data_IF_571431746602
#
_entry.id   IF_571431746602
#
_cell.length_a   1.000
_cell.length_b   1.000
_cell.length_c   1.000
_cell.angle_alpha   90.00
_cell.angle_beta   90.00
_cell.angle_gamma   90.00
#
_symmetry.space_group_name_H-M   'P 1'
#
loop_
_entity.id
_entity.type
_entity.pdbx_description
1 polymer ?
#
# COMPACT_ATOMS: atom_id res chain seq x y z
N UNK A 1 -4.20 6.48 -1.14
CA UNK A 1 -4.84 7.20 -0.48
C UNK A 1 -5.71 8.53 -1.38
N UNK A 2 -5.34 8.35 -2.31
CA UNK A 2 -5.10 9.91 -3.34
C UNK A 2 -5.56 9.56 -4.23
N UNK A 3 -5.28 10.99 -5.70
CA UNK A 3 -6.17 10.40 -6.59
C UNK A 3 -5.54 12.08 -7.50
N UNK A 4 -4.76 11.57 -8.77
CA UNK A 4 -4.65 12.60 -9.57
C UNK A 4 -5.39 13.26 -10.31
N UNK A 5 -6.96 12.55 -10.72
CA UNK A 5 -7.94 12.78 -11.73
C UNK A 5 -9.24 13.18 -10.23
N UNK A 6 -9.24 12.78 -9.28
CA UNK A 6 -10.27 13.49 -8.40
C UNK A 6 -9.61 14.04 -7.30
N UNK A 7 -10.42 15.57 -6.93
CA UNK A 7 -10.08 16.71 -5.91
C UNK A 7 -10.93 16.09 -4.89
N UNK A 8 -10.52 16.53 -3.69
CA UNK A 8 -11.28 16.51 -2.71
C UNK A 8 -11.73 14.72 -1.93
N UNK A 9 -10.68 13.77 -2.70
CA UNK A 9 -10.33 12.60 -2.15
C UNK A 9 -10.89 12.18 -0.67
N UNK A 10 -10.18 12.87 0.21
CA UNK A 10 -10.30 12.85 1.62
C UNK A 10 -11.37 12.99 2.03
N UNK A 11 -11.95 14.26 1.38
CA UNK A 11 -13.16 14.62 1.98
C UNK A 11 -14.33 14.14 1.73
N UNK A 12 -14.45 13.72 -0.13
CA UNK A 12 -15.95 13.15 -0.49
C UNK A 12 -15.86 11.43 -0.27
N UNK A 13 -14.24 10.91 -0.10
CA UNK A 13 -14.48 9.62 -0.52
C UNK A 13 -14.18 8.42 0.98
N UNK A 14 -12.67 9.02 1.46
CA UNK A 14 -12.09 8.55 2.81
C UNK A 14 -13.24 8.79 4.02
N UNK A 15 -13.31 10.12 4.13
CA UNK A 15 -13.66 10.52 5.34
C UNK A 15 -15.17 9.82 5.41
N UNK A 16 -16.25 9.73 4.84
CA UNK A 16 -17.33 9.44 4.31
C UNK A 16 -17.61 7.88 4.20
N UNK A 17 -16.64 7.33 4.10
CA UNK A 17 -16.22 6.11 4.13
C UNK A 17 -16.04 5.11 5.14
N UNK A 18 -15.43 6.00 6.14
CA UNK A 18 -14.70 5.66 7.31
C UNK A 18 -16.02 5.77 8.49
N UNK A 19 -16.65 6.95 8.36
CA UNK A 19 -18.06 7.39 8.83
C UNK A 19 -19.27 6.33 8.75
N UNK A 20 -19.22 5.91 7.57
CA UNK A 20 -20.22 4.59 7.10
C UNK A 20 -19.84 3.47 8.06
N UNK A 21 -18.71 3.35 7.90
CA UNK A 21 -18.17 2.25 8.32
C UNK A 21 -18.30 2.31 10.21
N UNK A 22 -18.77 3.22 10.70
CA UNK A 22 -18.57 3.55 11.96
C UNK A 22 -16.93 3.39 12.77
N UNK A 23 -16.11 4.05 11.82
CA UNK A 23 -14.61 3.85 12.38
C UNK A 23 -14.05 5.72 12.54
N UNK A 24 -13.87 5.64 13.83
CA UNK A 24 -13.68 7.34 14.32
C UNK A 24 -12.32 7.25 14.53
N UNK A 25 -11.93 6.36 14.89
CA UNK A 25 -10.06 6.34 15.03
C UNK A 25 -9.41 5.41 14.17
N UNK A 26 -8.36 5.79 13.28
CA UNK A 26 -7.01 5.56 12.93
C UNK A 26 -6.02 4.88 13.94
N UNK A 27 -5.61 3.67 14.35
CA UNK A 27 -4.40 3.63 14.29
C UNK A 27 -3.08 3.84 13.97
N UNK A 28 -3.07 3.61 12.97
CA UNK A 28 -1.87 4.33 12.02
C UNK A 28 -2.42 4.04 10.46
N UNK A 29 -1.57 5.09 10.34
CA UNK A 29 -1.78 5.59 8.83
C UNK A 29 -0.59 5.16 7.84
N UNK A 30 -0.43 4.38 6.93
CA UNK A 30 1.27 3.81 6.29
C UNK A 30 0.79 4.65 5.36
N UNK A 31 1.92 5.07 4.91
CA UNK A 31 1.82 6.09 3.11
C UNK A 31 3.49 5.29 2.50
N UNK A 32 2.85 4.71 1.43
CA UNK A 32 4.28 3.62 0.99
C UNK A 32 5.12 4.91 -0.07
N UNK A 33 4.80 6.19 -0.83
CA UNK A 33 5.50 6.86 -1.46
C UNK A 33 4.73 8.10 -1.41
N UNK A 34 5.60 8.94 -1.50
CA UNK A 34 4.88 11.00 -1.92
C UNK A 34 4.02 10.93 -2.99
N UNK A 35 4.21 9.85 -3.84
CA UNK A 35 3.00 10.35 -5.52
C UNK A 35 1.53 10.49 -4.99
N UNK A 36 0.89 11.40 -5.68
CA UNK A 36 -0.48 12.37 -5.77
C UNK A 36 -1.78 11.41 -5.15
N UNK A 37 -1.69 10.21 -5.91
CA UNK A 37 -2.93 8.84 -5.78
C UNK A 37 -2.65 8.54 -4.72
N UNK A 38 -0.99 8.00 -3.77
CA UNK A 38 -1.26 7.50 -2.55
C UNK A 38 -1.79 8.94 -1.67
N UNK A 39 -1.40 10.21 -1.55
CA UNK A 39 -1.33 11.25 -0.46
C UNK A 39 -2.18 12.07 -0.56
N UNK A 40 -3.00 12.35 -1.66
CA UNK A 40 -3.59 13.63 -1.53
C UNK A 40 -4.77 13.74 -0.36
N UNK A 41 -5.49 12.62 -0.71
CA UNK A 41 -6.64 11.98 0.38
C UNK A 41 -6.26 12.02 1.51
N UNK A 42 -4.73 11.47 2.39
CA UNK A 42 -4.54 11.34 3.47
C UNK A 42 -4.49 13.11 4.28
N UNK A 43 -3.66 13.85 3.21
CA UNK A 43 -3.37 14.74 3.36
C UNK A 43 -4.85 15.69 3.90
N UNK A 44 -5.90 15.73 2.80
CA UNK A 44 -6.31 16.57 2.94
C UNK A 44 -7.21 16.06 4.39
N UNK A 45 -7.37 14.95 4.55
CA UNK A 45 -7.46 14.47 6.58
C UNK A 45 -6.74 14.92 7.23
N UNK A 46 -5.15 14.78 6.96
CA UNK A 46 -4.38 15.86 7.82
C UNK A 46 -4.63 16.79 7.99
N UNK A 47 -4.69 17.57 6.90
CA UNK A 47 -4.88 19.67 7.03
C UNK A 47 -6.11 19.65 7.69
N UNK A 48 -7.06 18.71 7.21
CA UNK A 48 -8.44 19.50 8.03
C UNK A 48 -8.64 19.78 9.92
N UNK A 49 -9.35 20.82 9.78
CA UNK A 49 -9.84 21.00 11.04
C UNK A 49 -10.34 19.27 11.93
N UNK A 50 -9.66 19.42 13.24
CA UNK A 50 -10.13 18.09 13.51
C UNK A 50 -10.10 16.93 13.07
N UNK A 51 -9.53 16.79 11.85
CA UNK A 51 -9.40 15.59 10.83
C UNK A 51 -10.61 15.15 10.27
N UNK A 52 -11.47 15.74 10.02
CA UNK A 52 -12.73 15.68 9.85
C UNK A 52 -13.62 14.83 10.79
N UNK A 53 -12.95 14.98 12.08
CA UNK A 53 -13.96 13.68 13.26
C UNK A 53 -13.44 12.43 13.18
N UNK A 54 -12.31 12.24 12.58
CA UNK A 54 -11.40 10.73 12.87
C UNK A 54 -10.29 11.34 13.07
N UNK A 55 -9.76 10.53 14.55
CA UNK A 55 -8.96 10.74 15.12
C UNK A 55 -8.14 9.70 14.63
N UNK A 56 -6.47 10.24 14.60
CA UNK A 56 -5.48 9.27 13.94
C UNK A 56 -4.63 9.64 14.99
N UNK A 57 -3.78 8.14 14.88
CA UNK A 57 -2.83 7.78 16.22
C UNK A 57 -1.44 8.21 16.29
N UNK A 58 -1.00 7.37 14.36
CA UNK A 58 0.15 8.18 13.84
C UNK A 58 0.21 8.32 12.57
N UNK A 59 1.16 8.57 11.73
CA UNK A 59 1.42 8.46 10.40
C UNK A 59 2.65 7.80 9.97
N UNK A 60 3.15 6.23 9.49
CA UNK A 60 4.30 6.13 9.20
C UNK A 60 4.77 6.50 7.82
N UNK A 61 6.12 6.92 7.85
CA UNK A 61 6.48 7.12 6.49
C UNK A 61 7.85 6.05 6.07
N UNK A 62 8.42 5.98 4.84
CA UNK A 62 9.22 5.04 4.35
C UNK A 62 10.66 6.31 5.16
N UNK A 63 11.58 5.06 5.47
CA UNK A 63 12.94 5.80 6.33
C UNK A 63 13.95 6.03 4.53
N UNK A 64 13.95 6.83 4.74
CA UNK A 64 14.86 7.07 3.16
C UNK A 64 15.98 8.51 3.78
N UNK A 65 17.04 8.02 3.53
CA UNK A 65 17.94 9.21 3.48
C UNK A 65 18.03 10.47 2.39
N UNK A 66 17.96 10.03 1.08
CA UNK A 66 18.19 10.90 0.21
C UNK A 66 16.33 11.28 -0.28
N UNK A 67 16.20 12.62 0.05
CA UNK A 67 14.49 12.80 -0.23
C UNK A 67 14.40 13.84 -1.81
N UNK A 68 12.99 13.75 -1.97
CA UNK A 68 13.00 14.42 -3.41
C UNK A 68 11.78 15.41 -3.12
N UNK A 69 11.48 16.15 -3.48
CA UNK A 69 11.06 17.83 -3.19
C UNK A 69 9.13 16.92 -2.14
N UNK A 70 8.75 15.92 -3.03
CA UNK A 70 7.64 15.48 -2.92
C UNK A 70 7.94 14.97 -1.47
N UNK A 71 8.57 14.32 -1.10
CA UNK A 71 9.18 14.03 -0.05
C UNK A 71 8.95 14.57 1.05
N UNK A 72 10.16 15.43 1.27
CA UNK A 72 9.92 16.91 2.21
C UNK A 72 8.48 17.25 2.11
N UNK A 73 7.97 17.86 1.29
CA UNK A 73 6.78 18.41 1.25
C UNK A 73 5.68 17.65 1.84
N UNK A 74 5.85 16.30 2.02
CA UNK A 74 4.71 15.05 2.31
C UNK A 74 5.13 15.16 4.07
N UNK A 75 6.50 14.97 4.50
CA UNK A 75 7.12 14.91 5.73
C UNK A 75 6.98 16.24 6.71
N UNK A 76 7.22 17.25 6.02
CA UNK A 76 6.58 18.88 6.44
C UNK A 76 5.50 18.86 6.82
N UNK A 77 4.13 18.78 5.71
CA UNK A 77 2.74 18.62 6.08
C UNK A 77 2.15 17.77 7.43
N UNK A 78 2.73 16.43 7.52
CA UNK A 78 3.13 15.52 8.18
C UNK A 78 2.94 15.87 9.58
N UNK A 79 4.29 16.45 10.23
CA UNK A 79 4.83 17.32 11.06
C UNK A 79 4.05 18.74 11.06
N UNK A 80 3.59 19.34 10.31
CA UNK A 80 2.46 20.54 10.58
C UNK A 80 1.46 19.65 11.54
N UNK A 81 0.56 18.90 11.13
CA UNK A 81 -0.52 18.29 11.49
C UNK A 81 -0.12 17.83 12.76
N UNK A 82 0.79 18.02 13.69
CA UNK A 82 1.19 17.55 14.68
C UNK A 82 0.72 16.01 15.15
N UNK A 83 0.24 15.26 14.19
CA UNK A 83 -0.14 13.99 14.34
C UNK A 83 1.33 13.20 14.76
N UNK A 84 1.53 12.35 15.80
CA UNK A 84 2.88 11.34 15.91
C UNK A 84 3.00 10.39 14.79
N UNK A 85 4.11 10.53 14.36
CA UNK A 85 4.98 10.03 13.08
C UNK A 85 5.96 9.19 13.54
N UNK A 86 6.48 8.02 12.46
CA UNK A 86 7.88 7.87 12.66
C UNK A 86 8.03 6.94 11.13
N UNK A 87 8.90 6.80 11.46
CA UNK A 87 9.40 5.66 9.43
C UNK A 87 10.36 4.66 10.17
N UNK A 88 9.85 3.85 8.81
CA UNK A 88 10.17 2.17 8.61
C UNK A 88 11.10 2.26 7.79
N UNK A 89 11.87 0.94 7.88
CA UNK A 89 12.83 0.96 6.76
C UNK A 89 13.03 -0.60 7.05
N UNK A 90 13.38 -1.36 6.04
CA UNK A 90 13.82 -2.98 5.88
C UNK A 90 14.02 -3.66 7.14
N UNK A 91 13.30 -4.63 8.00
CA UNK A 91 14.04 -5.16 9.01
C UNK A 91 13.40 -4.38 10.54
N UNK A 92 12.50 -3.52 10.31
CA UNK A 92 11.31 -2.78 11.33
C UNK A 92 10.09 -3.98 11.16
N UNK A 93 9.68 -4.22 12.59
CA UNK A 93 8.43 -4.89 12.70
C UNK A 93 7.50 -4.26 13.45
N UNK A 94 6.14 -4.58 13.28
CA UNK A 94 5.16 -3.99 14.53
C UNK A 94 4.61 -5.10 14.59
N UNK A 95 4.40 -5.14 16.10
CA UNK A 95 3.61 -6.09 16.64
C UNK A 95 2.45 -5.86 17.43
N UNK A 96 1.54 -5.83 16.03
CA UNK A 96 -0.41 -5.68 16.36
C UNK A 96 -0.84 -6.63 17.51
N UNK A 97 -0.46 -7.86 17.44
CA UNK A 97 -1.28 -8.50 18.74
C UNK A 97 0.11 -10.10 18.66
N UNK A 98 -0.16 -10.13 19.84
CA UNK A 98 0.69 -11.96 19.48
C UNK A 98 1.14 -12.44 18.17
N UNK A 99 -0.23 -12.84 17.59
CA UNK A 99 0.01 -13.60 16.49
C UNK A 99 -0.21 -12.75 15.28
N UNK A 100 0.05 -11.45 15.10
CA UNK A 100 -0.20 -10.81 14.28
C UNK A 100 0.68 -9.50 14.17
N UNK A 101 1.52 -9.68 13.01
CA UNK A 101 3.04 -8.85 12.62
C UNK A 101 2.75 -7.93 11.35
N UNK A 102 3.28 -6.83 11.41
CA UNK A 102 3.55 -5.88 10.27
C UNK A 102 4.83 -6.12 10.06
N UNK A 103 5.77 -6.64 9.39
CA UNK A 103 7.09 -6.18 8.96
C UNK A 103 7.45 -5.78 7.51
N UNK A 104 8.33 -4.50 7.60
CA UNK A 104 8.63 -3.52 6.59
C UNK A 104 9.88 -4.50 5.93
N UNK A 105 9.34 -4.84 4.49
CA UNK A 105 10.84 -5.65 3.71
C UNK A 105 11.22 -4.64 2.92
N UNK A 106 11.04 -3.48 2.58
CA UNK A 106 11.44 -2.44 1.60
C UNK A 106 11.11 -1.02 2.48
N UNK A 107 11.44 0.34 2.35
CA UNK A 107 12.98 0.35 1.86
C UNK A 107 14.15 0.10 2.27
N UNK A 108 15.55 0.29 2.05
CA UNK A 108 16.35 0.12 2.62
C UNK A 108 16.29 1.68 2.84
N UNK A 109 17.75 2.28 3.94
CA UNK A 109 17.60 3.48 4.38
C UNK A 109 18.53 4.46 3.77
N UNK A 110 19.75 3.62 3.51
CA UNK A 110 21.11 3.85 2.67
C UNK A 110 21.04 4.09 1.24
N UNK A 111 20.02 3.51 0.57
CA UNK A 111 19.92 3.09 -1.43
C UNK A 111 19.13 4.69 -1.62
N UNK A 112 20.22 4.85 -2.77
CA UNK A 112 20.12 5.34 -3.18
C UNK A 112 19.03 5.57 -4.65
N UNK A 113 17.71 6.42 -3.96
CA UNK A 113 16.73 5.74 -5.05
C UNK A 113 16.50 7.15 -6.37
N UNK A 114 16.07 6.86 -6.87
CA UNK A 114 15.68 7.53 -8.45
C UNK A 114 14.63 8.27 -8.19
N UNK A 115 13.50 7.78 -8.10
CA UNK A 115 12.21 7.85 -7.84
C UNK A 115 11.71 7.65 -7.02
N UNK A 116 9.86 8.28 -6.56
CA UNK A 116 9.40 7.88 -5.52
C UNK A 116 8.57 6.52 -5.59
N UNK A 117 8.52 5.76 -6.50
CA UNK A 117 8.11 4.39 -6.74
C UNK A 117 9.68 3.32 -5.83
N UNK A 118 10.40 4.15 -6.52
CA UNK A 118 11.58 2.93 -5.78
C UNK A 118 11.71 3.00 -4.10
N UNK A 119 11.02 4.04 -3.56
CA UNK A 119 11.06 3.86 -2.05
C UNK A 119 9.82 3.71 -1.35
N UNK A 120 9.09 3.21 -2.15
CA UNK A 120 7.65 2.82 -1.75
C UNK A 120 7.80 1.57 -0.47
N UNK A 121 7.00 1.59 0.64
CA UNK A 121 7.17 1.31 2.05
C UNK A 121 6.25 -0.21 1.60
N UNK A 122 7.13 -1.58 1.59
CA UNK A 122 6.29 -2.59 1.21
C UNK A 122 6.57 -3.02 2.58
N UNK A 123 4.85 -3.55 2.64
CA UNK A 123 4.66 -4.02 4.31
C UNK A 123 4.26 -5.38 3.81
N UNK A 124 4.66 -6.86 4.94
CA UNK A 124 4.09 -7.63 5.00
C UNK A 124 3.65 -8.02 6.25
N UNK A 125 1.95 -8.14 6.34
CA UNK A 125 1.21 -8.69 7.24
C UNK A 125 1.10 -10.25 7.33
N UNK A 126 1.47 -10.51 8.32
CA UNK A 126 1.44 -12.42 8.49
C UNK A 126 0.18 -12.48 10.32
N UNK A 127 -0.40 -13.35 9.95
CA UNK A 127 -1.34 -13.75 10.78
C UNK A 127 -1.51 -15.36 10.78
N UNK A 128 -1.03 -15.74 11.75
CA UNK A 128 -0.85 -17.21 11.25
C UNK A 128 -0.31 -17.89 10.14
N UNK A 129 -1.61 -18.55 9.82
CA UNK A 129 -0.63 -19.10 8.48
C UNK A 129 -1.16 -17.95 6.93
N UNK A 130 -1.96 -17.01 7.31
CA UNK A 130 -2.75 -16.13 6.74
C UNK A 130 -0.87 -15.05 6.33
N UNK A 131 -0.95 -14.80 4.98
CA UNK A 131 0.39 -14.02 4.56
C UNK A 131 -0.17 -12.78 3.69
N UNK A 132 -0.09 -11.92 3.75
CA UNK A 132 -0.22 -10.24 2.78
C UNK A 132 0.76 -9.90 2.58
N UNK A 133 0.64 -9.50 1.79
CA UNK A 133 2.21 -8.37 0.66
C UNK A 133 1.64 -7.16 0.11
N UNK A 134 1.99 -6.09 0.85
CA UNK A 134 1.30 -5.06 0.05
C UNK A 134 2.26 -4.04 -0.43
N UNK A 135 2.55 -3.65 -1.46
CA UNK A 135 3.54 -3.97 -2.25
C UNK A 135 4.13 -2.07 -2.60
N UNK A 136 3.02 -0.98 -2.55
CA UNK A 136 2.93 0.04 -2.88
C UNK A 136 2.85 0.08 -4.34
N UNK A 137 4.08 1.30 -5.27
CA UNK A 137 4.44 1.49 -6.05
C UNK A 137 5.78 0.55 -6.86
N UNK A 138 5.98 -0.19 -5.76
CA UNK A 138 7.24 -0.76 -6.30
C UNK A 138 7.40 -1.72 -7.25
N UNK A 139 8.72 -0.99 -8.53
CA UNK A 139 8.95 -1.76 -9.34
C UNK A 139 9.82 -3.10 -9.56
N UNK A 140 9.69 -3.49 -10.86
CA UNK A 140 10.61 -5.03 -10.84
C UNK A 140 12.17 -4.90 -10.50
N UNK A 141 12.60 -3.31 -10.23
CA UNK A 141 13.58 -3.42 -9.49
C UNK A 141 13.90 -3.64 -8.47
N UNK A 142 12.94 -2.93 -7.73
CA UNK A 142 12.93 -3.21 -6.12
C UNK A 142 12.47 -4.73 -5.67
N UNK A 143 11.53 -4.95 -6.52
CA UNK A 143 11.31 -6.33 -6.37
C UNK A 143 11.91 -7.55 -6.25
N UNK A 144 13.13 -7.43 -6.99
CA UNK A 144 14.76 -7.95 -7.15
C UNK A 144 15.28 -8.43 -5.89
N UNK A 145 15.47 -6.63 -5.06
CA UNK A 145 16.09 -6.85 -4.00
C UNK A 145 15.54 -7.23 -2.87
N UNK A 146 13.70 -7.54 -2.76
CA UNK A 146 13.23 -8.32 -1.48
C UNK A 146 12.88 -9.57 -2.07
N UNK A 147 13.73 -10.42 -2.78
CA UNK A 147 13.08 -11.69 -3.28
C UNK A 147 13.42 -12.39 -1.71
N UNK A 148 14.85 -12.05 -1.24
CA UNK A 148 15.10 -12.75 0.35
C UNK A 148 14.29 -12.71 1.38
N UNK A 149 13.66 -11.85 1.30
CA UNK A 149 12.86 -11.92 2.10
C UNK A 149 11.54 -12.42 2.54
N UNK A 150 10.87 -12.69 1.14
CA UNK A 150 9.53 -13.14 0.72
C UNK A 150 9.83 -14.82 0.56
N UNK A 151 7.84 -15.38 0.70
CA UNK A 151 7.78 -16.77 0.75
C UNK A 151 6.38 -16.59 0.13
N UNK A 152 6.02 -17.67 -0.05
CA UNK A 152 4.40 -17.59 -0.52
C UNK A 152 3.39 -16.75 0.35
N UNK A 153 2.60 -16.39 -0.59
CA UNK A 153 1.70 -15.23 0.67
C UNK A 153 0.14 -15.79 0.18
N UNK A 154 -0.72 -15.64 1.06
CA UNK A 154 -1.96 -15.79 0.62
C UNK A 154 -2.59 -14.82 -0.08
N UNK A 155 -2.30 -13.52 0.46
CA UNK A 155 -2.64 -12.57 -0.51
C UNK A 155 -1.32 -11.46 -1.00
N UNK A 156 -1.99 -10.82 -2.21
CA UNK A 156 -1.05 -9.30 -2.85
C UNK A 156 -1.86 -8.52 -2.88
N UNK A 157 -1.33 -7.43 -2.89
CA UNK A 157 -1.68 -5.76 -3.26
C UNK A 157 -0.79 -5.53 -4.21
N UNK A 158 -1.37 -5.72 -5.73
CA UNK A 158 -0.14 -5.60 -6.50
C UNK A 158 0.94 -4.25 -6.40
N UNK A 159 1.91 -4.19 -6.87
CA UNK A 159 2.71 -2.78 -7.01
C UNK A 159 1.96 -1.89 -7.96
N UNK A 160 2.11 -0.84 -7.94
CA UNK A 160 2.05 0.01 -8.77
C UNK A 160 0.63 -0.07 -10.03
N UNK A 161 -0.43 -0.26 -9.35
CA UNK A 161 -1.48 -0.35 -9.90
C UNK A 161 -1.68 -1.44 -11.13
N UNK A 162 -1.09 -2.33 -11.16
CA UNK A 162 -0.27 -3.42 -11.95
C UNK A 162 -0.04 -3.36 -12.88
N UNK A 163 0.88 -2.06 -13.15
CA UNK A 163 2.27 -1.89 -13.96
C UNK A 163 2.56 -3.42 -14.73
N UNK A 164 2.90 -2.63 -16.07
CA UNK A 164 3.91 -3.75 -16.35
C UNK A 164 5.05 -4.00 -16.16
N UNK A 165 5.87 -2.61 -15.60
CA UNK A 165 6.90 -2.85 -14.78
C UNK A 165 6.96 -3.41 -13.01
N UNK A 166 5.99 -3.58 -12.78
CA UNK A 166 5.41 -4.41 -11.82
C UNK A 166 5.34 -5.71 -12.14
N UNK A 167 5.22 -6.51 -10.63
CA UNK A 167 4.79 -8.04 -10.49
C UNK A 167 5.41 -8.76 -11.55
N UNK A 168 6.81 -8.87 -11.76
CA UNK A 168 7.58 -9.56 -12.40
C UNK A 168 7.54 -10.91 -12.03
N UNK A 169 7.63 -11.62 -13.10
CA UNK A 169 8.04 -13.24 -13.10
C UNK A 169 8.79 -14.24 -12.25
N UNK A 170 9.92 -13.56 -11.54
CA UNK A 170 10.79 -13.86 -10.89
C UNK A 170 10.37 -13.71 -9.09
N UNK A 171 9.29 -12.30 -9.23
CA UNK A 171 8.58 -11.82 -8.18
C UNK A 171 7.41 -13.21 -7.76
N UNK A 172 6.65 -13.16 -9.02
CA UNK A 172 5.28 -13.81 -8.73
C UNK A 172 5.61 -15.85 -8.41
N UNK A 173 7.13 -15.88 -9.38
CA UNK A 173 7.03 -17.15 -9.24
C UNK A 173 7.90 -17.48 -7.52
N UNK A 174 8.10 -16.58 -6.65
CA UNK A 174 8.47 -16.58 -4.91
C UNK A 174 7.11 -16.65 -4.73
N UNK A 175 6.63 -15.54 -4.93
CA UNK A 175 5.29 -15.39 -3.49
C UNK A 175 4.37 -16.48 -4.02
N UNK A 176 4.20 -16.56 -5.26
CA UNK A 176 2.65 -17.44 -5.79
C UNK A 176 0.97 -16.87 -5.14
N UNK A 177 0.88 -15.77 -5.21
CA UNK A 177 0.00 -15.54 -4.41
C UNK A 177 -1.32 -15.81 -4.97
N UNK A 178 -2.27 -16.55 -3.81
CA UNK A 178 -3.45 -17.02 -3.83
C UNK A 178 -4.27 -16.62 -4.69
N UNK A 179 -4.19 -15.19 -4.07
CA UNK A 179 -5.54 -14.40 -4.63
C UNK A 179 -4.43 -12.66 -4.87
N UNK A 180 -4.24 -12.01 -6.10
CA UNK A 180 -4.27 -10.66 -5.72
C UNK A 180 -5.17 -9.28 -5.53
N UNK A 181 -4.86 -8.88 -5.33
CA UNK A 181 -5.79 -7.40 -5.46
C UNK A 181 -5.33 -6.09 -6.50
N UNK A 182 -5.95 -5.58 -7.63
CA UNK A 182 -5.16 -4.73 -8.19
C UNK A 182 -6.06 -3.38 -7.96
N UNK A 183 -5.48 -2.16 -7.25
CA UNK A 183 -6.41 -0.72 -7.11
C UNK A 183 -6.22 -0.38 -8.48
N UNK A 184 -7.07 0.05 -9.28
CA UNK A 184 -7.15 1.26 -10.55
C UNK A 184 -8.41 1.65 -10.58
N UNK A 185 -8.65 2.51 -11.38
CA UNK A 185 -9.78 3.70 -11.57
C UNK A 185 -10.14 2.94 -12.98
N UNK A 186 -11.67 2.92 -13.07
CA UNK A 186 -12.33 2.52 -13.99
C UNK A 186 -11.94 3.92 -15.35
N UNK A 187 -11.11 3.53 -16.95
CA UNK A 187 -10.90 4.33 -17.72
C UNK A 187 -9.55 5.20 -17.27
N UNK A 188 -8.99 4.31 -16.54
CA UNK A 188 -7.98 5.46 -15.96
C UNK A 188 -6.83 5.57 -16.95
N UNK A 189 -6.04 7.11 -16.85
CA UNK A 189 -5.10 7.30 -18.43
C UNK A 189 -3.76 6.24 -18.29
N UNK A 190 -3.62 5.67 -17.31
CA UNK A 190 -2.42 4.76 -17.78
C UNK A 190 -2.62 3.44 -18.38
N UNK A 191 -3.93 3.18 -18.62
CA UNK A 191 -4.52 1.82 -18.87
C UNK A 191 -3.89 0.33 -18.14
N UNK A 192 -4.06 0.64 -16.58
CA UNK A 192 -4.03 0.34 -15.59
C UNK A 192 -5.06 -0.67 -15.04
N UNK A 193 -5.12 -2.09 -14.89
CA UNK A 193 -3.96 -2.84 -14.68
C UNK A 193 -3.18 -3.78 -16.42
N UNK A 194 -2.10 -3.74 -16.55
CA UNK A 194 -1.24 -3.37 -17.49
C UNK A 194 -1.76 -5.37 -18.21
N UNK A 195 -2.23 -5.68 -19.48
CA UNK A 195 -2.35 -7.05 -19.98
C UNK A 195 -1.61 -7.83 -19.56
N UNK A 196 -0.13 -7.59 -20.05
CA UNK A 196 0.87 -8.28 -19.22
C UNK A 196 1.02 -8.78 -18.15
N UNK A 197 0.97 -8.14 -17.22
CA UNK A 197 0.92 -8.43 -15.40
C UNK A 197 -0.26 -8.83 -15.25
N UNK A 198 -1.92 -9.03 -15.94
CA UNK A 198 -2.83 -9.77 -16.00
C UNK A 198 -2.10 -11.48 -16.22
N UNK A 199 -1.87 -11.41 -17.71
CA UNK A 199 -1.31 -12.80 -17.86
C UNK A 199 0.07 -13.39 -16.86
N UNK A 200 0.73 -12.44 -16.65
CA UNK A 200 1.95 -13.05 -15.37
C UNK A 200 0.80 -13.47 -13.88
N UNK A 201 0.11 -12.82 -13.73
CA UNK A 201 -0.67 -13.56 -12.40
C UNK A 201 -1.32 -14.51 -12.58
N UNK A 202 -2.17 -14.84 -13.79
CA UNK A 202 -3.03 -16.07 -14.59
C UNK A 202 -2.10 -17.04 -14.56
N UNK A 203 -0.83 -16.85 -15.32
CA UNK A 203 -0.07 -18.20 -15.46
C UNK A 203 0.58 -19.03 -14.00
N UNK A 204 0.63 -17.96 -13.29
CA UNK A 204 0.83 -18.81 -11.69
C UNK A 204 -0.58 -19.69 -11.25
N UNK A 205 -1.78 -18.91 -11.43
CA UNK A 205 -2.99 -19.38 -11.02
C UNK A 205 -3.31 -18.81 -10.06
N UNK A 206 -3.41 -17.12 -10.43
CA UNK A 206 -3.40 -16.43 -9.30
C UNK A 206 -5.37 -15.81 -8.98
N UNK A 207 -6.17 -15.60 -7.86
CA UNK A 207 -7.20 -15.15 -7.98
C UNK A 207 -7.18 -13.69 -8.51
N UNK A 208 -7.38 -13.32 -9.69
CA UNK A 208 -7.36 -11.66 -9.99
C UNK A 208 -8.63 -11.43 -9.27
N UNK A 209 -8.49 -10.19 -8.58
CA UNK A 209 -9.55 -8.87 -8.08
C UNK A 209 -9.13 -7.48 -8.37
N UNK A 210 -10.36 -7.17 -9.32
CA UNK A 210 -9.81 -5.74 -9.57
C UNK A 210 -11.23 -4.50 -9.61
N UNK A 211 -10.51 -3.17 -8.85
CA UNK A 211 -11.32 -1.98 -8.04
C UNK A 211 -12.36 -1.29 -9.31
N UNK A 212 -11.08 -1.18 -10.58
CA UNK A 212 -12.12 -1.10 -11.87
C UNK A 212 -13.08 -2.04 -12.54
N UNK A 213 -13.60 -3.31 -12.01
CA UNK A 213 -14.32 -4.06 -12.53
C UNK A 213 -15.74 -4.53 -11.31
N UNK A 214 -14.66 -4.65 -9.91
CA UNK A 214 -15.33 -4.76 -9.24
C UNK A 214 -15.77 -3.84 -7.88
N UNK A 215 -15.06 -3.00 -7.48
CA UNK A 215 -15.32 -2.17 -6.88
C UNK A 215 -14.40 -2.40 -5.65
N UNK A 216 -15.55 -2.39 -4.81
CA UNK A 216 -14.36 -2.60 -2.94
C UNK A 216 -14.09 -3.84 -2.98
N UNK A 217 -12.91 -3.91 -2.71
CA UNK A 217 -12.36 -5.09 -2.40
C UNK A 217 -12.12 -5.20 -0.37
N UNK A 218 -12.76 -6.51 -0.01
CA UNK A 218 -12.61 -6.82 1.40
C UNK A 218 -12.28 -8.32 1.37
N UNK A 219 -11.16 -8.02 2.32
CA UNK A 219 -10.05 -9.57 2.49
C UNK A 219 -10.50 -9.40 4.26
N UNK A 220 -11.15 -10.75 4.24
CA UNK A 220 -10.82 -10.87 6.18
C UNK A 220 -10.60 -12.34 6.30
N UNK A 221 -9.75 -12.17 7.12
CA UNK A 221 -8.84 -13.54 7.72
C UNK A 221 -9.04 -14.17 9.10
N UNK A 222 -9.36 -15.62 9.59
CA UNK A 222 -8.79 -15.88 10.91
C UNK A 222 -7.27 -16.15 10.80
N UNK A 223 -6.38 -16.28 10.14
CA UNK A 223 -5.15 -16.14 10.16
C UNK A 223 -5.06 -18.31 9.52
N UNK A 224 -6.44 -18.53 9.68
CA UNK A 224 -6.30 -20.44 8.71
C UNK A 224 -7.27 -20.19 7.78
N UNK A 225 -8.17 -19.27 7.78
CA UNK A 225 -9.21 -19.24 6.65
C UNK A 225 -9.02 -17.57 6.46
N UNK A 226 -9.62 -17.54 5.15
CA UNK A 226 -8.92 -15.84 4.25
C UNK A 226 -10.92 -15.94 3.14
N UNK A 227 -11.57 -15.41 3.59
CA UNK A 227 -12.77 -14.75 2.44
C UNK A 227 -12.09 -13.02 1.88
N UNK A 228 -12.43 -13.93 0.29
CA UNK A 228 -12.12 -11.89 -0.38
C UNK A 228 -13.82 -11.97 -0.77
N UNK A 229 -14.41 -10.68 -0.43
CA UNK A 229 -15.75 -10.25 -1.10
C UNK A 229 -15.49 -8.84 -1.57
N UNK A 230 -16.31 -8.97 -2.97
CA UNK A 230 -16.00 -7.38 -3.68
C UNK A 230 -17.79 -7.06 -3.15
#
# INVERSE_FOLDING_TARGET
GGSTSVSQTGKKRISPWLKFKGIRKIDAIFITHSDEDHISGILELLEAEDHMGIQIGKVVLPAVNKTDESYCQLENKVRLSKIPYMKMEKGDTIHLKPDLTLDCIHPYRTYDWEDANDYSLVLQLTYKNFRGVFMGDLGEKGEKEILSALRPVTFLKTGHHGSKNSSSEGFLDKIRPKTASISAGHNNRYHHPHPETLKRLEKYGTIIKRTDECGAITVKSSGNNTDIRV
#
